data_IF_759498938773
#
_entry.id   IF_759498938773
#
_cell.length_a   1.000
_cell.length_b   1.000
_cell.length_c   1.000
_cell.angle_alpha   90.00
_cell.angle_beta   90.00
_cell.angle_gamma   90.00
#
_symmetry.space_group_name_H-M   'P 1'
#
loop_
_entity.id
_entity.type
_entity.pdbx_description
1 polymer ?
#
# COMPACT_ATOMS: atom_id res chain seq x y z
N UNK A 1 -43.56 73.37 37.06
CA UNK A 1 -43.00 72.51 35.39
C UNK A 1 -42.28 72.46 35.48
N UNK A 2 -41.50 71.41 35.27
CA UNK A 2 -40.27 71.04 34.41
C UNK A 2 -38.96 71.54 34.59
N UNK A 3 -37.61 70.88 33.96
CA UNK A 3 -37.29 69.94 34.33
C UNK A 3 -36.29 69.04 34.55
N UNK A 4 -35.86 67.85 34.95
CA UNK A 4 -34.69 67.22 35.05
C UNK A 4 -34.20 66.88 33.90
N UNK A 5 -32.42 66.72 33.71
CA UNK A 5 -31.57 66.49 32.83
C UNK A 5 -30.08 66.00 33.07
N UNK A 6 -30.53 65.07 33.64
CA UNK A 6 -29.51 64.07 33.24
C UNK A 6 -27.68 63.86 32.96
N UNK A 7 -27.35 63.89 33.57
CA UNK A 7 -25.89 63.48 33.77
C UNK A 7 -25.49 62.22 32.62
N UNK A 8 -24.97 62.34 31.63
CA UNK A 8 -24.46 61.20 30.82
C UNK A 8 -23.21 60.48 30.87
N UNK A 9 -23.30 59.29 31.33
CA UNK A 9 -21.82 58.81 31.92
C UNK A 9 -21.67 58.41 30.37
N UNK A 10 -20.26 58.49 29.60
CA UNK A 10 -19.55 58.27 29.13
C UNK A 10 -19.13 56.90 29.44
N UNK A 11 -19.20 55.94 28.68
CA UNK A 11 -18.68 54.58 28.69
C UNK A 11 -17.63 54.43 27.48
N UNK A 12 -16.11 54.94 27.68
CA UNK A 12 -15.24 54.29 26.98
C UNK A 12 -15.06 53.09 26.61
N UNK A 13 -15.37 52.09 25.60
CA UNK A 13 -14.70 51.48 25.44
C UNK A 13 -13.43 51.11 24.70
N UNK A 14 -13.20 50.23 25.85
CA UNK A 14 -11.30 50.18 25.31
C UNK A 14 -11.34 49.04 24.82
N UNK A 15 -11.46 49.18 23.56
CA UNK A 15 -11.15 48.03 22.41
C UNK A 15 -9.38 47.50 23.18
N UNK A 16 -9.45 46.43 23.62
CA UNK A 16 -8.37 45.69 23.41
C UNK A 16 -7.68 45.10 22.56
N UNK A 17 -7.34 46.14 21.79
CA UNK A 17 -6.02 45.20 20.55
C UNK A 17 -5.20 44.32 21.02
N UNK A 18 -5.29 43.21 21.67
CA UNK A 18 -4.38 42.20 22.11
C UNK A 18 -3.63 42.09 21.11
N UNK A 19 -2.09 42.35 21.00
CA UNK A 19 -0.94 42.19 19.88
C UNK A 19 -1.40 40.44 20.18
N UNK A 20 -2.36 39.57 19.48
CA UNK A 20 -2.24 38.32 19.60
C UNK A 20 -0.96 37.72 18.63
N UNK A 21 -0.21 37.08 19.04
CA UNK A 21 1.13 36.95 18.53
C UNK A 21 1.05 36.14 17.13
N UNK A 22 1.44 36.36 15.70
CA UNK A 22 1.18 35.89 14.80
C UNK A 22 1.62 34.53 14.67
N UNK A 23 0.42 34.01 14.40
CA UNK A 23 0.76 32.41 14.34
C UNK A 23 1.11 31.83 13.18
N UNK A 24 2.26 31.29 13.37
CA UNK A 24 2.87 30.41 11.51
C UNK A 24 3.54 29.11 11.76
N UNK A 25 2.30 28.57 10.96
CA UNK A 25 3.02 27.16 10.85
C UNK A 25 3.70 26.68 9.53
N UNK A 26 4.47 26.21 9.86
CA UNK A 26 5.28 25.63 8.46
C UNK A 26 4.53 23.82 8.07
N UNK A 27 4.67 23.78 7.42
CA UNK A 27 4.26 22.49 6.74
C UNK A 27 5.24 21.07 7.43
N UNK A 28 4.79 19.68 8.06
CA UNK A 28 5.63 19.11 8.78
C UNK A 28 6.90 18.60 7.39
N UNK A 29 7.64 18.54 7.61
CA UNK A 29 8.66 16.95 6.66
C UNK A 29 8.27 15.63 7.30
N UNK A 30 7.71 14.68 7.13
CA UNK A 30 6.88 13.81 7.52
C UNK A 30 7.64 12.42 6.44
N UNK A 31 8.11 12.14 7.95
CA UNK A 31 9.26 10.43 7.44
C UNK A 31 8.48 9.30 7.78
N UNK A 32 8.90 8.19 7.62
CA UNK A 32 8.06 6.79 7.76
C UNK A 32 9.48 5.81 7.90
N UNK A 33 8.80 5.03 8.98
CA UNK A 33 9.39 3.24 9.06
C UNK A 33 8.60 2.40 8.86
N UNK A 34 8.65 0.92 8.79
CA UNK A 34 7.93 -0.29 8.94
C UNK A 34 7.99 -0.58 10.48
N UNK A 35 7.04 -1.07 10.76
CA UNK A 35 6.69 -1.59 11.93
C UNK A 35 5.77 -2.96 11.91
N UNK A 36 5.41 -4.39 13.18
CA UNK A 36 4.62 -5.16 12.84
C UNK A 36 4.73 -5.80 11.15
N UNK A 37 6.19 -6.12 11.26
CA UNK A 37 6.12 -7.18 10.10
C UNK A 37 5.58 -6.33 8.82
N UNK A 38 5.29 -4.83 8.83
CA UNK A 38 5.01 -4.23 7.63
C UNK A 38 3.57 -4.37 7.79
N UNK A 39 2.87 -4.07 8.65
CA UNK A 39 1.44 -3.82 9.28
C UNK A 39 1.21 -2.89 9.63
N UNK A 40 2.12 -1.98 10.19
CA UNK A 40 2.34 -0.29 10.50
C UNK A 40 2.93 0.54 10.20
N UNK A 41 2.88 1.52 9.17
CA UNK A 41 3.07 2.71 9.15
C UNK A 41 3.52 3.27 9.95
N UNK A 42 4.62 3.86 10.84
CA UNK A 42 5.14 4.83 11.81
C UNK A 42 5.61 5.74 11.41
N UNK A 43 4.85 6.59 11.41
CA UNK A 43 5.03 7.97 10.56
C UNK A 43 6.04 9.42 11.69
N UNK A 44 6.95 10.09 11.57
CA UNK A 44 7.53 10.75 12.23
C UNK A 44 8.16 11.84 11.68
N UNK A 45 7.98 13.32 12.30
CA UNK A 45 7.94 14.75 11.98
C UNK A 45 8.58 15.47 12.70
N UNK A 46 9.44 16.21 12.52
CA UNK A 46 10.16 17.44 13.35
C UNK A 46 8.93 18.29 14.41
N UNK A 47 9.04 18.26 15.26
CA UNK A 47 8.60 19.72 16.46
C UNK A 47 8.17 20.98 15.63
N UNK A 48 6.93 21.25 15.15
CA UNK A 48 6.60 22.86 15.08
C UNK A 48 6.43 24.25 15.74
N UNK A 49 7.27 25.23 15.13
CA UNK A 49 6.84 26.04 16.22
C UNK A 49 5.38 26.58 16.12
N UNK A 50 4.70 27.08 17.21
CA UNK A 50 3.76 27.70 17.24
C UNK A 50 2.35 26.49 17.37
N UNK A 51 3.10 24.88 17.32
CA UNK A 51 2.17 24.31 16.76
C UNK A 51 0.95 23.52 18.28
N UNK A 52 -0.38 23.61 18.01
CA UNK A 52 -0.85 23.47 19.32
C UNK A 52 -0.86 21.64 19.22
N UNK A 53 -0.66 21.01 17.96
CA UNK A 53 -0.88 19.51 17.74
C UNK A 53 -0.75 19.27 16.18
N UNK A 54 -1.13 18.28 16.07
CA UNK A 54 -0.83 17.39 14.73
C UNK A 54 -2.27 16.54 13.72
N UNK A 55 -3.08 17.05 12.97
CA UNK A 55 -3.89 16.16 12.27
C UNK A 55 -3.48 15.10 11.89
N UNK A 56 -4.06 13.74 11.78
CA UNK A 56 -3.12 13.11 10.98
C UNK A 56 -4.90 12.54 10.10
N UNK A 57 -4.84 12.42 8.62
CA UNK A 57 -5.39 11.91 7.72
C UNK A 57 -5.09 10.79 7.14
N UNK A 58 -6.00 9.80 6.98
CA UNK A 58 -5.83 8.71 5.97
C UNK A 58 -6.82 8.98 5.08
N UNK A 59 -6.57 8.80 3.77
CA UNK A 59 -7.23 9.00 2.05
C UNK A 59 -8.02 10.28 2.70
N UNK A 60 -7.37 11.63 2.58
CA UNK A 60 -8.43 12.68 2.70
C UNK A 60 -9.12 13.07 4.23
N UNK A 61 -9.31 12.02 4.51
CA UNK A 61 -10.43 12.35 5.69
C UNK A 61 -9.58 12.05 7.07
N UNK A 62 -9.32 13.52 7.90
CA UNK A 62 -9.06 13.53 9.54
C UNK A 62 -9.47 12.32 10.21
N UNK A 63 -8.69 11.54 10.78
CA UNK A 63 -8.58 10.61 11.45
C UNK A 63 -8.30 10.89 13.10
N UNK A 64 -7.33 11.80 13.07
CA UNK A 64 -7.24 11.52 14.44
C UNK A 64 -6.29 13.61 15.03
N UNK A 65 -6.00 13.42 16.04
CA UNK A 65 -5.46 14.88 16.34
C UNK A 65 -4.10 14.61 17.58
N UNK A 66 -3.02 14.63 17.59
CA UNK A 66 -2.03 14.49 18.11
C UNK A 66 -1.15 15.35 18.69
N UNK A 67 -0.54 15.34 19.80
CA UNK A 67 0.36 16.31 20.62
C UNK A 67 1.99 15.71 20.50
N UNK A 68 2.13 14.55 19.85
CA UNK A 68 3.28 14.40 19.72
C UNK A 68 3.58 14.40 18.35
N UNK A 69 5.02 13.82 17.99
CA UNK A 69 5.66 13.96 16.85
C UNK A 69 5.92 12.76 16.19
N UNK A 70 5.17 12.11 16.14
CA UNK A 70 4.97 10.46 15.83
C UNK A 70 3.56 9.82 15.63
N UNK A 71 3.19 9.21 14.93
CA UNK A 71 1.63 8.26 14.69
C UNK A 71 2.38 6.68 14.32
N UNK A 72 1.39 6.07 14.85
CA UNK A 72 1.36 4.61 14.57
C UNK A 72 -0.09 4.35 13.29
N UNK A 73 0.40 4.58 12.37
CA UNK A 73 -0.80 4.12 11.22
C UNK A 73 -1.09 2.51 11.07
N UNK A 74 -2.19 2.23 11.79
CA UNK A 74 -2.49 1.07 11.70
C UNK A 74 -3.44 0.10 11.09
N UNK A 75 -4.04 1.19 10.32
CA UNK A 75 -5.19 1.31 9.31
C UNK A 75 -4.70 1.35 8.11
N UNK A 76 -4.71 0.13 7.11
CA UNK A 76 -4.01 0.46 5.90
C UNK A 76 -4.95 1.71 5.16
N UNK A 77 -4.51 2.54 4.50
CA UNK A 77 -4.69 3.37 3.38
C UNK A 77 -3.72 3.61 2.42
N UNK A 78 -4.60 4.48 0.95
CA UNK A 78 -3.25 4.47 -0.26
C UNK A 78 -2.60 6.12 0.52
N UNK A 79 -2.93 6.93 0.96
CA UNK A 79 -2.71 7.90 1.28
C UNK A 79 -2.80 8.31 2.44
N UNK A 80 -1.61 8.73 3.72
CA UNK A 80 -1.65 9.31 4.97
C UNK A 80 -0.47 10.60 4.73
N UNK A 81 -1.27 11.39 5.59
CA UNK A 81 -0.84 12.94 5.48
C UNK A 81 -0.97 13.25 6.74
N UNK A 82 0.12 14.60 7.21
CA UNK A 82 0.25 15.25 8.28
C UNK A 82 0.39 16.86 8.01
N UNK A 83 -0.81 17.47 8.89
CA UNK A 83 -0.48 18.69 9.21
C UNK A 83 -0.36 19.65 10.36
N UNK A 84 0.35 20.35 10.98
CA UNK A 84 0.33 20.95 11.98
C UNK A 84 -0.95 21.96 12.72
N UNK A 85 -1.28 22.26 13.56
CA UNK A 85 -2.58 23.12 13.96
C UNK A 85 -2.58 23.86 15.15
N UNK A 86 -2.78 25.43 14.96
CA UNK A 86 -2.59 25.93 16.11
C UNK A 86 -4.14 26.98 16.21
N UNK A 87 -5.26 26.74 17.48
CA UNK A 87 -6.58 26.91 16.76
C UNK A 87 -7.36 26.56 16.11
N UNK A 88 -7.49 27.96 15.28
CA UNK A 88 -8.14 27.27 14.12
C UNK A 88 -7.49 27.20 12.83
N UNK A 89 -6.22 27.96 13.01
CA UNK A 89 -5.43 27.47 12.13
C UNK A 89 -4.58 26.10 11.87
N UNK A 90 -4.35 25.32 10.58
CA UNK A 90 -3.95 24.30 9.53
C UNK A 90 -2.81 25.18 9.07
N UNK A 91 -2.18 24.12 8.81
CA UNK A 91 -0.96 24.22 7.82
C UNK A 91 -1.15 23.48 6.65
N UNK A 92 0.17 23.42 5.72
CA UNK A 92 0.24 22.76 4.30
C UNK A 92 0.08 21.24 5.09
N UNK A 93 -0.04 20.17 4.24
CA UNK A 93 0.11 18.79 4.12
C UNK A 93 0.99 18.60 3.69
N UNK A 94 1.73 17.42 4.71
CA UNK A 94 3.02 16.24 3.84
C UNK A 94 2.25 14.80 3.73
N UNK A 95 2.82 13.85 2.87
CA UNK A 95 2.22 13.33 2.47
C UNK A 95 3.17 12.15 2.29
N UNK A 96 2.39 10.59 2.94
CA UNK A 96 3.19 9.35 2.35
C UNK A 96 1.99 8.81 0.95
N UNK A 97 2.42 8.36 0.46
CA UNK A 97 1.83 7.48 -0.58
C UNK A 97 2.07 6.00 -0.38
N UNK A 98 1.27 5.16 0.31
CA UNK A 98 0.93 3.78 0.11
C UNK A 98 0.52 2.81 -0.42
N UNK A 99 -0.34 3.86 -1.93
CA UNK A 99 -0.76 3.08 -2.23
C UNK A 99 -0.57 1.88 -3.23
N UNK A 100 -1.03 0.90 -3.38
CA UNK A 100 -1.01 -0.28 -4.22
C UNK A 100 -1.20 0.59 -6.18
N UNK A 101 -0.26 -0.38 -6.64
CA UNK A 101 -0.21 0.00 -8.10
C UNK A 101 -0.82 -1.37 -8.15
N UNK A 102 -1.81 -0.94 -8.75
CA UNK A 102 -3.60 -1.74 -9.34
C UNK A 102 -3.01 -1.36 -10.71
N UNK A 103 -2.57 -3.18 -11.18
CA UNK A 103 -2.53 -3.30 -13.13
C UNK A 103 -4.20 -4.12 -13.38
N UNK A 104 -4.67 -3.67 -14.81
CA UNK A 104 -6.04 -3.70 -15.26
C UNK A 104 -5.73 -5.10 -15.63
N UNK A 105 -6.71 -5.53 -16.13
CA UNK A 105 -6.75 -7.29 -15.90
C UNK A 105 -5.74 -8.13 -17.05
N UNK A 106 -4.95 -8.70 -16.53
CA UNK A 106 -3.44 -9.60 -17.44
C UNK A 106 -4.10 -11.06 -17.50
N UNK A 107 -3.86 -11.82 -18.79
CA UNK A 107 -4.13 -13.13 -19.16
C UNK A 107 -2.66 -13.78 -19.20
N UNK A 108 -2.67 -14.79 -18.22
CA UNK A 108 -1.27 -15.52 -17.97
C UNK A 108 -1.65 -17.03 -18.17
N UNK A 109 -1.53 -17.99 -19.48
CA UNK A 109 -1.26 -19.04 -19.34
C UNK A 109 -0.68 -20.17 -18.57
N UNK A 110 -1.23 -21.06 -18.32
CA UNK A 110 -0.58 -22.48 -17.90
C UNK A 110 0.67 -23.38 -18.78
N UNK A 111 1.48 -23.49 -18.29
CA UNK A 111 2.93 -24.32 -18.60
C UNK A 111 2.70 -24.92 -20.01
N UNK A 112 1.26 -25.83 -19.71
CA UNK A 112 0.79 -27.18 -20.45
C UNK A 112 -0.06 -26.43 -21.36
N UNK A 113 -0.04 -25.15 -21.99
CA UNK A 113 -0.57 -24.19 -23.05
C UNK A 113 0.16 -24.71 -24.60
N UNK A 114 -0.28 -25.47 -25.47
CA UNK A 114 0.57 -25.79 -26.62
C UNK A 114 0.58 -24.57 -27.51
N UNK A 115 0.23 -23.11 -27.62
CA UNK A 115 0.23 -22.35 -28.31
C UNK A 115 1.79 -21.45 -27.49
N UNK A 116 2.95 -21.05 -28.95
CA UNK A 116 4.11 -20.65 -28.62
C UNK A 116 4.40 -19.37 -28.15
N UNK A 117 2.95 -18.41 -28.32
CA UNK A 117 2.95 -16.65 -28.22
C UNK A 117 1.76 -16.78 -27.01
N UNK A 118 1.68 -17.51 -26.19
CA UNK A 118 1.24 -17.46 -25.05
C UNK A 118 1.82 -17.40 -23.74
N UNK A 119 2.14 -15.90 -22.69
CA UNK A 119 2.88 -16.08 -22.05
C UNK A 119 2.64 -16.81 -20.63
N UNK A 120 3.19 -17.25 -20.24
CA UNK A 120 3.29 -18.14 -18.76
C UNK A 120 3.88 -17.92 -17.79
N UNK A 121 4.40 -16.71 -17.53
CA UNK A 121 5.08 -15.85 -17.02
C UNK A 121 4.30 -14.44 -16.52
N UNK A 122 4.85 -13.93 -15.18
CA UNK A 122 3.95 -12.30 -15.19
C UNK A 122 5.57 -11.64 -13.73
N UNK A 123 5.87 -10.70 -13.77
CA UNK A 123 6.46 -10.37 -13.14
C UNK A 123 5.99 -8.69 -13.05
N UNK A 124 6.65 -7.51 -11.96
CA UNK A 124 6.62 -6.41 -11.77
C UNK A 124 7.58 -4.98 -12.64
N UNK A 125 6.98 -4.31 -13.45
CA UNK A 125 7.86 -3.40 -13.57
C UNK A 125 8.53 -2.52 -12.57
N UNK A 126 9.18 -1.78 -12.50
CA UNK A 126 9.73 -0.41 -11.50
C UNK A 126 8.49 0.03 -10.98
N UNK A 127 8.20 0.27 -11.80
CA UNK A 127 6.39 1.39 -11.42
C UNK A 127 5.51 0.57 -10.72
N UNK A 128 5.65 -1.24 -10.48
CA UNK A 128 4.87 -1.81 -9.96
C UNK A 128 3.46 -2.34 -11.00
N UNK A 129 3.65 -2.26 -11.76
CA UNK A 129 2.34 -2.73 -12.75
C UNK A 129 3.30 -3.92 -12.94
N UNK A 130 2.23 -5.08 -13.48
CA UNK A 130 2.67 -6.50 -13.75
C UNK A 130 2.68 -6.56 -15.15
N UNK A 131 3.27 -7.34 -16.08
CA UNK A 131 3.87 -7.26 -17.51
C UNK A 131 3.88 -8.92 -17.49
N UNK A 132 3.32 -9.41 -18.35
CA UNK A 132 3.60 -11.04 -18.83
C UNK A 132 4.83 -11.21 -19.94
N UNK A 133 5.29 -12.46 -19.59
CA UNK A 133 6.65 -13.03 -20.26
C UNK A 133 6.34 -14.61 -20.80
N UNK A 134 6.83 -14.69 -21.82
CA UNK A 134 7.10 -16.02 -22.35
C UNK A 134 8.35 -16.59 -21.04
N UNK A 135 7.79 -17.73 -20.52
CA UNK A 135 8.82 -18.74 -19.72
C UNK A 135 9.73 -19.71 -21.04
N UNK A 136 9.79 -19.77 -22.36
CA UNK A 136 10.44 -20.16 -23.16
C UNK A 136 11.50 -19.02 -23.89
N UNK A 137 11.73 -17.99 -23.74
CA UNK A 137 12.53 -17.37 -24.27
C UNK A 137 13.28 -16.84 -22.62
N UNK A 138 14.49 -17.61 -22.66
CA UNK A 138 15.55 -17.00 -21.54
C UNK A 138 15.93 -15.52 -21.45
N UNK A 139 15.51 -14.79 -22.21
CA UNK A 139 15.89 -13.23 -21.93
C UNK A 139 15.32 -12.76 -20.86
N UNK A 140 13.78 -13.35 -20.40
CA UNK A 140 12.53 -12.65 -19.49
C UNK A 140 12.90 -13.26 -18.26
N UNK A 141 13.85 -14.84 -18.21
CA UNK A 141 13.56 -14.88 -16.93
C UNK A 141 14.02 -14.50 -15.71
N UNK A 142 14.87 -13.18 -15.72
CA UNK A 142 15.45 -12.48 -14.76
C UNK A 142 14.35 -11.26 -14.20
N UNK A 143 12.70 -11.07 -15.47
CA UNK A 143 11.78 -10.04 -14.58
C UNK A 143 10.26 -10.97 -14.48
N UNK A 144 10.48 -12.71 -14.34
CA UNK A 144 9.64 -13.15 -13.89
C UNK A 144 9.53 -13.59 -12.78
N UNK A 145 9.08 -12.68 -11.75
CA UNK A 145 8.28 -12.77 -10.72
C UNK A 145 7.21 -14.15 -10.38
N UNK A 146 6.30 -14.56 -11.23
CA UNK A 146 5.80 -15.75 -11.44
C UNK A 146 5.35 -16.07 -12.26
N UNK A 147 5.21 -17.88 -12.24
CA UNK A 147 4.73 -18.59 -13.29
C UNK A 147 3.55 -19.10 -13.08
N UNK A 148 2.41 -19.48 -14.15
CA UNK A 148 1.63 -20.56 -14.02
C UNK A 148 1.69 -21.79 -14.65
N UNK A 149 1.99 -22.89 -13.39
CA UNK A 149 2.31 -24.60 -13.59
C UNK A 149 1.07 -25.28 -14.25
N UNK A 150 0.91 -25.57 -14.84
CA UNK A 150 -0.30 -26.38 -15.14
C UNK A 150 0.42 -27.76 -14.80
N UNK A 151 -0.74 -28.37 -13.56
CA UNK A 151 -1.31 -29.75 -13.10
C UNK A 151 -2.04 -30.40 -14.39
N UNK A 152 -3.20 -29.42 -15.07
CA UNK A 152 -3.93 -30.34 -16.20
C UNK A 152 -4.27 -29.23 -17.16
N UNK A 153 -4.96 -29.16 -17.51
CA UNK A 153 -5.75 -28.73 -18.58
C UNK A 153 -6.82 -27.25 -18.07
N UNK A 154 -7.23 -28.09 -16.83
CA UNK A 154 -8.42 -27.42 -15.73
C UNK A 154 -7.79 -27.09 -14.24
N UNK A 155 -6.87 -26.99 -13.67
CA UNK A 155 -5.50 -27.22 -12.99
C UNK A 155 -4.45 -26.44 -13.01
N UNK A 156 -4.28 -25.12 -12.51
CA UNK A 156 -3.32 -24.26 -12.47
C UNK A 156 -2.66 -24.34 -11.18
N UNK A 157 -1.49 -23.61 -10.99
CA UNK A 157 -0.90 -23.57 -10.15
C UNK A 157 -0.25 -21.62 -9.88
N UNK A 158 -0.05 -20.98 -9.21
CA UNK A 158 1.07 -20.00 -8.75
C UNK A 158 1.89 -20.40 -8.50
N UNK A 159 3.33 -20.57 -9.32
CA UNK A 159 4.57 -21.31 -8.92
C UNK A 159 5.77 -20.52 -8.75
N UNK A 160 6.80 -20.61 -7.86
CA UNK A 160 7.73 -19.61 -7.86
C UNK A 160 8.75 -19.78 -8.77
N UNK A 161 9.19 -18.65 -9.19
CA UNK A 161 10.47 -18.81 -10.63
C UNK A 161 11.81 -19.32 -9.83
N UNK A 162 11.96 -19.24 -8.73
CA UNK A 162 12.83 -20.65 -7.51
C UNK A 162 12.20 -21.65 -8.22
N UNK A 163 13.40 -22.50 -8.60
CA UNK A 163 13.12 -24.36 -7.99
C UNK A 163 14.12 -25.67 -7.61
N UNK A 164 14.30 -24.72 -6.60
CA UNK A 164 15.02 -25.37 -5.69
C UNK A 164 16.21 -25.76 -6.25
N UNK A 165 16.88 -24.67 -7.08
CA UNK A 165 18.46 -24.69 -7.39
C UNK A 165 18.75 -25.60 -8.62
N UNK A 166 17.33 -26.32 -9.29
CA UNK A 166 17.97 -27.22 -10.24
C UNK A 166 17.27 -26.33 -11.53
N UNK A 167 16.70 -25.55 -12.97
CA UNK A 167 16.11 -25.43 -13.46
C UNK A 167 15.18 -23.91 -13.30
N UNK A 168 15.41 -23.26 -12.22
CA UNK A 168 14.72 -21.96 -12.29
C UNK A 168 14.45 -20.93 -12.95
N UNK A 169 14.04 -20.09 -13.45
CA UNK A 169 14.29 -18.86 -13.84
C UNK A 169 15.20 -17.98 -13.26
N UNK A 170 14.96 -17.60 -12.02
CA UNK A 170 15.81 -16.55 -11.53
C UNK A 170 16.03 -17.46 -9.93
N UNK A 171 16.86 -16.81 -9.17
CA UNK A 171 16.68 -16.56 -7.83
C UNK A 171 15.95 -16.24 -6.43
N UNK A 172 14.50 -15.78 -6.91
CA UNK A 172 13.78 -14.98 -6.44
C UNK A 172 13.07 -16.27 -5.53
N UNK A 173 12.59 -16.08 -4.35
CA UNK A 173 11.32 -17.18 -3.98
C UNK A 173 10.32 -16.44 -3.47
N UNK A 174 9.27 -16.14 -4.17
CA UNK A 174 8.53 -16.02 -4.72
C UNK A 174 7.08 -16.76 -4.18
N UNK A 175 6.54 -16.44 -3.02
CA UNK A 175 5.06 -17.67 -2.27
C UNK A 175 3.73 -16.62 -2.54
N UNK A 176 2.84 -17.09 -2.65
CA UNK A 176 1.47 -16.81 -2.79
C UNK A 176 0.44 -17.46 -1.38
N UNK A 177 -0.65 -16.92 -0.90
CA UNK A 177 -1.30 -17.15 0.20
C UNK A 177 -2.91 -17.12 -0.47
N UNK A 178 -3.47 -18.35 -0.69
CA UNK A 178 -5.11 -18.04 -0.65
C UNK A 178 -5.64 -16.95 0.46
N UNK A 179 -6.15 -15.92 0.41
CA UNK A 179 -6.71 -15.47 1.59
C UNK A 179 -7.78 -15.57 2.33
N UNK A 180 -8.64 -16.56 1.66
CA UNK A 180 -9.63 -17.07 1.33
C UNK A 180 -10.95 -15.87 1.56
N UNK A 181 -10.76 -14.84 0.79
CA UNK A 181 -11.87 -13.75 0.22
C UNK A 181 -12.25 -14.09 -1.65
N UNK A 182 -13.42 -13.40 -2.12
CA UNK A 182 -13.41 -13.70 -3.47
C UNK A 182 -13.62 -12.21 -3.87
N UNK A 183 -13.83 -10.79 -2.28
CA UNK A 183 -13.66 -9.70 -2.87
C UNK A 183 -12.31 -8.90 -2.96
N UNK A 184 -12.15 -8.89 -4.07
CA UNK A 184 -10.61 -8.06 -4.27
C UNK A 184 -10.68 -6.66 -3.00
N UNK A 185 -11.44 -5.80 -3.14
CA UNK A 185 -11.42 -4.61 -2.43
C UNK A 185 -11.39 -4.65 -0.68
N UNK A 186 -12.20 -6.01 -0.26
CA UNK A 186 -11.81 -6.51 0.97
C UNK A 186 -10.52 -6.96 1.33
N UNK A 187 -9.65 -7.14 0.38
CA UNK A 187 -8.21 -7.76 0.64
C UNK A 187 -7.12 -6.38 1.11
N UNK A 188 -7.37 -5.94 1.95
CA UNK A 188 -6.56 -4.40 2.42
C UNK A 188 -4.87 -4.13 3.18
N UNK A 189 -4.85 -5.80 3.31
CA UNK A 189 -3.58 -5.96 3.73
C UNK A 189 -3.11 -7.07 4.11
N UNK A 190 -2.23 -7.52 3.51
CA UNK A 190 -1.41 -8.88 3.26
C UNK A 190 -1.06 -9.59 4.22
N UNK A 191 -1.56 -10.60 4.76
CA UNK A 191 -1.07 -11.56 5.96
C UNK A 191 0.23 -11.47 6.66
N UNK A 192 0.17 -11.61 7.60
CA UNK A 192 1.89 -11.43 8.71
C UNK A 192 2.61 -12.91 8.09
N UNK A 193 3.42 -13.07 8.34
CA UNK A 193 4.74 -14.40 8.44
C UNK A 193 3.68 -15.54 8.74
N UNK A 194 4.03 -16.59 7.84
CA UNK A 194 2.88 -17.84 7.65
C UNK A 194 1.92 -18.23 6.88
N UNK A 195 1.87 -19.39 6.42
CA UNK A 195 1.01 -20.22 5.15
C UNK A 195 1.28 -19.63 3.93
N UNK A 196 2.52 -18.80 3.67
CA UNK A 196 2.44 -18.67 2.13
C UNK A 196 3.67 -19.66 1.31
N UNK A 197 3.25 -20.30 0.21
CA UNK A 197 3.49 -21.41 0.13
C UNK A 197 3.86 -20.78 -1.69
N UNK A 198 4.78 -21.81 -2.28
CA UNK A 198 5.06 -21.80 -3.61
C UNK A 198 5.12 -23.69 -3.78
N UNK A 199 4.60 -24.29 -4.96
CA UNK A 199 3.23 -24.08 -5.76
C UNK A 199 2.11 -23.94 -4.77
N UNK A 200 0.92 -22.60 -5.17
CA UNK A 200 -0.61 -22.26 -4.66
C UNK A 200 -1.26 -22.87 -5.72
N UNK A 201 -1.77 -24.17 -5.50
CA UNK A 201 -3.63 -24.28 -6.43
C UNK A 201 -4.62 -22.89 -6.65
N UNK A 202 -4.53 -22.64 -8.27
CA UNK A 202 -5.43 -21.23 -8.67
C UNK A 202 -7.21 -21.90 -8.67
N UNK A 203 -7.87 -20.79 -7.70
CA UNK A 203 -8.98 -21.20 -8.08
C UNK A 203 -9.50 -19.96 -8.53
N UNK A 204 -10.56 -20.08 -9.34
CA UNK A 204 -11.50 -18.73 -10.00
C UNK A 204 -12.32 -18.17 -8.92
N UNK A 205 -12.02 -16.85 -8.84
CA UNK A 205 -12.81 -15.79 -8.21
C UNK A 205 -12.05 -15.71 -7.07
N UNK A 206 -11.28 -16.55 -6.66
CA UNK A 206 -10.72 -16.32 -5.42
C UNK A 206 -9.57 -15.14 -4.94
N UNK A 207 -8.81 -14.54 -4.14
CA UNK A 207 -7.99 -13.49 -3.86
C UNK A 207 -7.08 -14.38 -3.12
N UNK A 208 -6.23 -13.99 -3.62
CA UNK A 208 -4.54 -14.41 -3.23
C UNK A 208 -3.78 -13.39 -2.34
N UNK A 209 -2.85 -13.34 -0.99
CA UNK A 209 -1.64 -12.65 -1.11
C UNK A 209 -0.56 -13.14 -1.47
N UNK A 210 0.47 -12.59 -1.95
CA UNK A 210 1.64 -12.67 -2.65
C UNK A 210 2.76 -12.21 -1.75
N UNK A 211 3.96 -12.83 -1.46
CA UNK A 211 4.92 -12.21 -0.87
C UNK A 211 6.08 -12.45 -2.18
N UNK A 212 6.69 -11.60 -2.74
CA UNK A 212 8.08 -11.79 -3.04
C UNK A 212 9.45 -11.46 -2.22
N UNK A 213 10.48 -12.25 -2.18
CA UNK A 213 11.05 -12.53 -1.84
C UNK A 213 12.77 -12.25 -2.73
N UNK A 214 13.19 -11.09 -3.32
CA UNK A 214 14.32 -11.27 -4.61
C UNK A 214 15.37 -11.73 -4.11
N UNK A 215 15.85 -11.37 -2.38
CA UNK A 215 17.44 -12.00 -2.12
C UNK A 215 17.33 -13.35 -1.82
N UNK A 216 15.94 -13.83 -1.40
CA UNK A 216 15.70 -15.69 -0.58
C UNK A 216 16.72 -15.46 0.52
N UNK A 217 16.27 -14.07 1.44
CA UNK A 217 16.68 -13.98 2.62
C UNK A 217 15.63 -14.39 3.99
N UNK A 218 14.52 -14.76 3.18
CA UNK A 218 13.24 -15.18 4.26
C UNK A 218 12.78 -13.95 4.32
N UNK A 219 11.81 -13.74 4.78
CA UNK A 219 10.60 -13.11 5.38
C UNK A 219 11.47 -11.94 6.38
N UNK A 220 11.32 -10.44 6.14
CA UNK A 220 11.54 -9.28 6.71
C UNK A 220 12.46 -8.44 6.59
N UNK A 221 13.43 -8.65 4.92
CA UNK A 221 14.15 -8.05 4.43
C UNK A 221 13.31 -6.61 4.07
N UNK A 222 14.36 -5.69 3.82
CA UNK A 222 14.12 -4.26 3.34
C UNK A 222 13.70 -4.26 1.53
N UNK A 223 13.81 -5.51 1.45
CA UNK A 223 13.35 -5.82 -0.31
C UNK A 223 12.54 -6.54 -0.59
N UNK A 224 11.74 -7.30 0.42
CA UNK A 224 10.56 -7.87 -0.05
C UNK A 224 9.38 -7.39 -0.11
N UNK A 225 8.53 -7.42 -0.88
CA UNK A 225 7.35 -6.95 -1.76
C UNK A 225 6.00 -8.07 -1.58
N UNK A 226 5.19 -6.85 -1.25
CA UNK A 226 3.57 -7.11 -0.82
C UNK A 226 2.94 -7.15 -1.99
N UNK A 227 1.44 -7.82 -1.60
CA UNK A 227 0.49 -7.58 -3.01
C UNK A 227 -1.02 -8.18 -3.29
N UNK A 228 -1.68 -8.45 -3.92
CA UNK A 228 -2.73 -9.19 -3.92
C UNK A 228 -3.11 -9.69 -5.83
N UNK A 229 -3.12 -10.63 -6.07
CA UNK A 229 -3.89 -11.26 -7.16
C UNK A 229 -5.70 -11.50 -6.86
N UNK A 230 -6.48 -11.65 -7.70
CA UNK A 230 -7.57 -11.82 -7.99
C UNK A 230 -7.90 -12.50 -8.94
N UNK A 231 -7.70 -14.38 -8.93
CA UNK A 231 -8.07 -14.85 -10.25
C UNK A 231 -9.65 -14.46 -10.55
N UNK A 232 -9.62 -13.93 -11.83
CA UNK A 232 -10.58 -13.40 -12.41
C UNK A 232 -11.57 -14.46 -13.04
N UNK A 233 -10.97 -15.48 -13.18
CA UNK A 233 -11.30 -16.63 -14.29
C UNK A 233 -10.46 -18.06 -14.67
N UNK A 234 -10.93 -18.41 -14.62
CA UNK A 234 -9.45 -19.59 -14.90
C UNK A 234 -10.43 -20.58 -16.24
N UNK A 235 -9.98 -20.71 -17.57
CA UNK A 235 -10.54 -20.91 -19.01
C UNK A 235 -9.62 -22.10 -19.69
N UNK A 236 -9.26 -23.40 -19.05
CA UNK A 236 -8.17 -24.81 -19.67
C UNK A 236 -6.96 -23.37 -19.24
N UNK A 237 -6.10 -23.73 -19.85
CA UNK A 237 -4.85 -23.48 -19.05
C UNK A 237 -4.92 -21.75 -19.44
N UNK A 238 -5.78 -20.63 -19.92
CA UNK A 238 -6.05 -19.04 -19.61
C UNK A 238 -6.37 -18.83 -18.29
N UNK A 239 -5.35 -18.31 -17.38
CA UNK A 239 -5.86 -17.50 -16.00
C UNK A 239 -5.88 -15.58 -16.19
N UNK A 240 -7.17 -15.36 -15.70
CA UNK A 240 -7.48 -13.68 -15.97
C UNK A 240 -7.20 -13.33 -14.10
N UNK A 241 -5.93 -12.38 -14.55
CA UNK A 241 -5.71 -11.96 -12.86
C UNK A 241 -5.89 -10.21 -13.07
N UNK A 242 -6.40 -10.03 -11.98
CA UNK A 242 -6.25 -9.11 -11.42
C UNK A 242 -5.48 -8.60 -10.84
N UNK A 243 -4.38 -7.60 -10.63
CA UNK A 243 -3.31 -7.30 -9.62
C UNK A 243 -3.13 -6.18 -8.73
N UNK A 244 -2.46 -6.19 -7.52
CA UNK A 244 -1.72 -5.19 -6.85
C UNK A 244 -0.85 -5.28 -6.24
N UNK A 245 0.23 -4.68 -6.35
CA UNK A 245 1.11 -4.35 -5.99
C UNK A 245 1.59 -3.30 -5.12
N UNK A 246 2.38 -3.75 -4.25
CA UNK A 246 3.05 -2.71 -2.93
C UNK A 246 4.16 -2.02 -3.20
N UNK A 247 4.40 -1.12 -3.61
CA UNK A 247 5.25 0.01 -4.01
C UNK A 247 6.71 0.08 -2.95
N UNK A 248 6.48 0.58 -1.52
CA UNK A 248 6.99 0.52 -0.74
C UNK A 248 7.59 -1.07 0.00
N UNK A 249 8.77 -1.32 -0.17
CA UNK A 249 9.62 -2.56 0.17
C UNK A 249 9.07 -2.53 1.45
N UNK A 250 8.93 -3.87 2.17
CA UNK A 250 8.26 -4.37 3.44
C UNK A 250 6.97 -4.05 3.88
N UNK A 251 6.68 -2.89 3.29
CA UNK A 251 4.86 -2.73 3.68
C UNK A 251 3.62 -3.58 2.95
N UNK A 252 2.72 -4.48 4.14
CA UNK A 252 2.00 -5.06 3.93
C UNK A 252 0.49 -4.75 3.44
N UNK A 253 0.29 -3.36 3.26
CA UNK A 253 -0.94 -2.67 2.56
C UNK A 253 -0.98 -2.67 0.87
N UNK A 254 -2.46 -3.41 1.02
CA UNK A 254 -2.93 -3.60 0.02
C UNK A 254 -4.10 -3.36 -0.78
N UNK A 255 -4.48 -1.60 -0.70
CA UNK A 255 -4.93 -0.56 -0.71
C UNK A 255 -4.50 -0.07 -2.11
N UNK A 256 -5.68 0.17 -3.20
CA UNK A 256 -5.58 0.27 -4.38
C UNK A 256 -6.30 2.16 -4.69
N UNK A 257 -5.75 2.85 -4.99
CA UNK A 257 -5.93 4.36 -5.26
C UNK A 257 -7.48 4.36 -5.79
#
# INVERSE_FOLDING_TARGET
MKKLLTLTALAILIAFVGCEKEVSLETPDVSYTLADQGGTLALEWDEIADADGYYIYADGVKIDSVNTTSYNATTPAALYEVSAYAGDQESGKDQIDCGAVETPSIIVYGSGDPAPDHPSGFGFTSSGSATTYSISDQSNWPLIDYWIHSVSADEQEFASPHQGGQNGFNDEVNTTKNSGLTDYDAAKICDAPGGYTAPTTIVSNAVYYFWIDPDNDGWGSSNDHFGKIQVVGVNGYAVTLKIAYQPIAGLRWCVVK
#
